data_IF_507712782958
#
_entry.id   IF_507712782958
#
_cell.length_a   1.000
_cell.length_b   1.000
_cell.length_c   1.000
_cell.angle_alpha   90.00
_cell.angle_beta   90.00
_cell.angle_gamma   90.00
#
_symmetry.space_group_name_H-M   'P 1'
#
loop_
_entity.id
_entity.type
_entity.pdbx_description
1 polymer ?
#
# COMPACT_ATOMS: atom_id res chain seq x y z
N UNK A 1 -15.14 -7.75 29.62
CA UNK A 1 -16.12 -6.66 29.89
C UNK A 1 -14.96 -5.81 31.15
N UNK A 2 -14.27 -4.91 30.34
CA UNK A 2 -13.14 -3.77 30.73
C UNK A 2 -11.93 -3.31 29.12
N UNK A 3 -12.26 -4.37 28.35
CA UNK A 3 -11.25 -3.45 27.16
C UNK A 3 -11.67 -2.07 26.58
N UNK A 4 -12.55 -1.62 26.88
CA UNK A 4 -12.70 -0.16 26.60
C UNK A 4 -12.09 0.70 27.31
N UNK A 5 -12.25 0.72 28.56
CA UNK A 5 -11.61 1.75 29.68
C UNK A 5 -10.39 1.71 29.82
N UNK A 6 -9.24 0.64 29.52
CA UNK A 6 -7.97 0.97 29.15
C UNK A 6 -7.20 1.37 28.24
N UNK A 7 -7.71 1.71 27.34
CA UNK A 7 -7.47 2.49 25.86
C UNK A 7 -7.23 3.99 25.98
N UNK A 8 -8.29 4.21 26.60
CA UNK A 8 -8.80 6.00 26.89
C UNK A 8 -7.19 6.52 27.51
N UNK A 9 -6.48 5.71 28.32
CA UNK A 9 -5.34 5.95 29.34
C UNK A 9 -3.89 5.59 28.53
N UNK A 10 -4.22 4.74 27.34
CA UNK A 10 -2.75 4.15 27.08
C UNK A 10 -1.64 5.13 25.84
N UNK A 11 -0.96 5.66 27.08
CA UNK A 11 -0.01 6.39 26.96
C UNK A 11 1.08 6.16 26.14
N UNK A 12 1.17 6.01 24.71
CA UNK A 12 1.99 5.61 24.06
C UNK A 12 3.32 6.48 24.27
N UNK A 13 3.25 7.41 24.51
CA UNK A 13 4.88 7.93 24.61
C UNK A 13 5.55 7.47 25.61
N UNK A 14 5.65 6.71 26.85
CA UNK A 14 6.18 5.87 27.42
C UNK A 14 6.94 4.71 26.73
N UNK A 15 6.70 4.33 25.53
CA UNK A 15 7.11 2.97 24.84
C UNK A 15 7.69 3.86 23.75
N UNK A 16 8.35 4.65 23.71
CA UNK A 16 9.02 5.50 22.71
C UNK A 16 10.42 4.65 22.43
N UNK A 17 11.27 4.34 24.06
CA UNK A 17 12.07 3.13 23.97
C UNK A 17 11.87 1.90 23.37
N UNK A 18 10.50 1.29 22.85
CA UNK A 18 10.52 0.31 22.13
C UNK A 18 10.46 0.42 20.58
N UNK A 19 10.03 1.79 20.64
CA UNK A 19 9.96 2.50 19.04
C UNK A 19 11.38 2.37 18.52
N UNK A 20 12.35 3.00 19.41
CA UNK A 20 13.61 3.10 18.90
C UNK A 20 14.84 1.91 18.94
N UNK A 21 14.20 0.78 19.80
CA UNK A 21 14.73 -0.28 19.65
C UNK A 21 14.23 -1.39 18.71
N UNK A 22 13.12 -1.32 17.84
CA UNK A 22 12.18 -1.42 16.70
C UNK A 22 13.14 -0.61 15.42
N UNK A 23 13.38 0.91 15.77
CA UNK A 23 14.15 1.17 14.37
C UNK A 23 15.70 0.96 14.43
N UNK A 24 16.15 0.88 15.48
CA UNK A 24 17.55 -0.06 15.60
C UNK A 24 18.04 -1.47 14.47
N UNK A 25 17.10 -2.02 15.46
CA UNK A 25 17.07 -3.63 14.72
C UNK A 25 16.15 -3.42 13.37
N UNK A 26 15.31 -3.04 12.69
CA UNK A 26 15.43 -2.55 11.62
C UNK A 26 16.42 -2.24 10.67
N UNK A 27 17.26 -0.98 11.07
CA UNK A 27 18.27 -0.22 10.43
C UNK A 27 19.37 -0.75 10.06
N UNK A 28 19.58 -2.15 11.08
CA UNK A 28 20.98 -2.92 10.65
C UNK A 28 20.09 -4.33 10.20
N UNK A 29 18.98 -4.49 9.62
CA UNK A 29 18.29 -6.14 9.03
C UNK A 29 18.42 -5.25 8.00
N UNK A 30 19.14 -6.28 7.09
CA UNK A 30 18.99 -6.41 5.38
C UNK A 30 18.17 -7.20 5.09
N UNK A 31 16.89 -7.90 5.46
CA UNK A 31 15.94 -8.28 5.37
C UNK A 31 16.44 -9.61 5.51
N UNK A 32 17.58 -10.48 6.31
CA UNK A 32 17.56 -11.93 6.48
C UNK A 32 18.23 -12.13 5.30
N UNK A 33 18.78 -11.61 4.65
CA UNK A 33 19.59 -12.49 3.19
C UNK A 33 21.09 -12.75 3.39
N UNK A 34 22.08 -11.72 4.62
CA UNK A 34 23.39 -12.37 3.93
C UNK A 34 23.85 -11.60 5.46
N UNK A 35 23.47 -10.89 6.51
CA UNK A 35 23.65 -10.54 8.07
C UNK A 35 22.66 -11.61 8.98
N UNK A 36 23.03 -12.64 8.60
CA UNK A 36 22.89 -13.93 9.98
C UNK A 36 23.00 -13.09 11.06
N UNK A 37 21.88 -13.48 12.44
CA UNK A 37 22.19 -12.65 13.66
C UNK A 37 22.65 -11.40 14.28
N UNK A 38 22.14 -10.59 12.96
CA UNK A 38 21.75 -8.96 13.09
C UNK A 38 20.30 -8.73 12.43
N UNK A 39 20.17 -8.01 13.05
CA UNK A 39 18.26 -7.65 13.33
C UNK A 39 17.19 -8.37 13.51
N UNK A 40 15.87 -7.93 12.78
CA UNK A 40 15.32 -9.29 12.95
C UNK A 40 15.29 -10.25 12.07
N UNK A 41 14.95 -11.32 12.41
CA UNK A 41 14.89 -12.60 11.52
C UNK A 41 13.70 -12.75 10.82
N UNK A 42 13.93 -13.63 9.81
CA UNK A 42 12.92 -13.68 8.68
C UNK A 42 11.45 -13.27 8.95
N UNK A 43 11.22 -14.39 10.31
CA UNK A 43 9.81 -13.84 10.62
C UNK A 43 9.34 -12.75 11.19
N UNK A 44 10.17 -11.73 11.65
CA UNK A 44 9.83 -10.41 12.32
C UNK A 44 10.18 -9.39 11.23
N UNK A 45 10.78 -10.26 10.47
CA UNK A 45 11.86 -8.50 9.04
C UNK A 45 10.17 -7.77 8.65
N UNK A 46 9.77 -8.74 8.18
CA UNK A 46 8.55 -7.66 7.48
C UNK A 46 7.76 -6.96 8.00
N UNK A 47 7.56 -7.07 9.59
CA UNK A 47 6.62 -6.75 10.68
C UNK A 47 7.57 -5.69 11.23
N UNK A 48 8.86 -5.65 11.68
CA UNK A 48 9.64 -5.00 12.28
C UNK A 48 9.93 -3.69 11.08
N UNK A 49 10.08 -3.51 10.36
CA UNK A 49 10.85 -2.89 8.97
C UNK A 49 9.17 -2.04 9.18
N UNK A 50 8.27 -2.54 8.97
CA UNK A 50 6.50 -2.10 9.37
C UNK A 50 6.71 -0.94 10.19
N UNK A 51 6.75 -1.55 11.65
CA UNK A 51 6.69 -0.63 12.39
C UNK A 51 7.50 0.29 12.61
N UNK A 52 9.13 -0.43 12.79
CA UNK A 52 10.05 1.13 12.36
C UNK A 52 10.09 2.43 11.74
N UNK A 53 9.26 1.63 10.26
CA UNK A 53 8.67 3.26 9.14
C UNK A 53 7.45 3.78 10.29
N UNK A 54 6.53 3.31 10.35
CA UNK A 54 5.04 3.83 10.84
C UNK A 54 5.79 4.60 12.32
N UNK A 55 5.48 6.00 12.42
CA UNK A 55 5.41 6.68 13.81
C UNK A 55 4.61 5.65 14.98
N UNK A 56 5.49 6.11 16.37
CA UNK A 56 4.27 5.49 17.13
C UNK A 56 3.43 5.67 17.48
N UNK A 57 2.58 6.56 16.94
CA UNK A 57 0.67 6.78 17.17
C UNK A 57 -0.08 6.21 16.16
N UNK A 58 1.02 5.69 15.17
CA UNK A 58 0.39 5.16 14.40
C UNK A 58 0.41 2.91 14.01
N UNK A 59 1.28 2.76 15.31
CA UNK A 59 1.40 1.61 15.92
C UNK A 59 -0.23 1.04 16.56
N UNK A 60 -0.01 -0.56 16.19
CA UNK A 60 -1.89 -0.93 16.58
C UNK A 60 -2.01 -1.19 17.53
N UNK A 61 -1.98 -1.64 18.97
CA UNK A 61 -2.20 -1.75 20.19
C UNK A 61 -1.44 -2.91 20.62
N UNK A 62 -2.10 -4.35 19.64
CA UNK A 62 -1.25 -4.82 19.59
C UNK A 62 0.40 -5.60 19.14
N UNK A 63 0.51 -4.20 18.87
CA UNK A 63 2.08 -3.99 18.02
C UNK A 63 2.90 -4.05 19.80
N UNK A 64 2.15 -2.87 20.53
CA UNK A 64 3.69 -2.86 21.94
C UNK A 64 3.99 -3.57 22.33
N UNK A 65 2.63 -4.74 22.69
CA UNK A 65 3.60 -6.05 23.62
C UNK A 65 4.60 -6.72 22.71
N UNK A 66 3.65 -7.08 21.19
CA UNK A 66 4.87 -7.56 20.40
C UNK A 66 6.08 -7.18 20.23
N UNK A 67 6.58 -5.69 20.39
CA UNK A 67 7.77 -5.22 20.20
C UNK A 67 8.44 -5.39 21.26
N UNK A 68 7.87 -5.51 22.44
CA UNK A 68 8.14 -5.41 24.00
C UNK A 68 9.13 -7.09 23.73
N UNK A 69 8.39 -8.06 23.55
CA UNK A 69 8.88 -9.54 23.30
C UNK A 69 10.09 -9.18 22.30
N UNK A 70 10.16 -8.48 21.00
CA UNK A 70 11.63 -8.26 20.17
C UNK A 70 12.84 -7.80 21.12
N UNK A 71 12.18 -7.17 22.32
CA UNK A 71 13.09 -6.33 23.32
C UNK A 71 14.06 -7.65 24.05
N UNK A 72 13.12 -8.15 24.30
CA UNK A 72 13.52 -9.96 25.09
C UNK A 72 13.91 -10.49 24.22
N UNK A 73 13.96 -11.05 23.09
CA UNK A 73 15.06 -11.77 21.97
C UNK A 73 15.64 -11.34 21.53
N UNK A 74 15.99 -9.67 21.06
CA UNK A 74 16.93 -9.66 20.55
C UNK A 74 17.52 -8.93 21.56
N UNK A 75 17.90 -8.94 22.68
CA UNK A 75 18.44 -7.90 23.67
C UNK A 75 19.94 -8.14 23.11
N UNK A 76 20.84 -9.35 23.20
CA UNK A 76 22.22 -9.07 23.21
C UNK A 76 22.68 -7.87 21.98
N UNK A 77 22.20 -8.09 20.68
CA UNK A 77 21.79 -7.30 19.47
C UNK A 77 21.66 -5.53 20.06
N UNK A 78 20.75 -5.51 20.85
CA UNK A 78 20.19 -4.12 21.39
C UNK A 78 21.40 -3.84 22.45
N UNK A 79 21.70 -4.61 23.20
CA UNK A 79 22.91 -4.75 23.95
C UNK A 79 24.24 -3.80 23.37
N UNK A 80 24.89 -4.15 22.24
CA UNK A 80 25.84 -4.23 21.16
C UNK A 80 25.36 -2.69 21.23
N UNK A 81 24.01 -2.04 20.60
CA UNK A 81 23.62 -1.11 19.94
C UNK A 81 23.40 0.38 21.19
N UNK A 82 23.90 -0.03 22.48
CA UNK A 82 23.45 0.47 23.56
C UNK A 82 22.46 1.12 24.09
N UNK A 83 21.05 0.44 23.40
CA UNK A 83 19.82 0.29 23.77
C UNK A 83 19.67 -0.53 25.10
N UNK A 84 19.40 0.22 26.27
CA UNK A 84 18.65 -1.00 27.21
C UNK A 84 16.96 -0.77 27.40
N UNK A 85 16.45 -1.97 27.39
CA UNK A 85 15.15 -1.92 27.01
C UNK A 85 14.78 -2.66 28.64
N UNK A 86 15.81 -3.57 29.35
CA UNK A 86 15.72 -4.50 30.76
C UNK A 86 14.63 -3.06 31.47
N UNK A 87 14.52 -2.02 32.22
CA UNK A 87 13.43 -1.82 32.71
C UNK A 87 12.21 -0.94 32.20
N UNK A 88 12.25 -1.39 30.86
CA UNK A 88 11.04 -0.75 30.12
C UNK A 88 9.78 -2.30 30.75
N UNK A 89 8.40 -1.70 31.05
CA UNK A 89 7.47 -2.24 31.46
C UNK A 89 6.73 -3.16 30.29
N UNK A 90 6.50 -3.90 30.65
CA UNK A 90 5.42 -4.88 30.19
C UNK A 90 4.05 -4.46 29.67
N UNK A 91 4.00 -3.82 28.23
CA UNK A 91 2.45 -3.16 27.91
C UNK A 91 1.70 -4.58 27.69
N UNK A 92 0.45 -4.20 27.85
CA UNK A 92 -0.88 -4.73 28.20
C UNK A 92 -0.72 -5.45 26.96
N UNK A 93 -1.37 -6.71 26.99
CA UNK A 93 -1.95 -7.93 25.56
C UNK A 93 -3.37 -6.88 24.97
N UNK A 94 -3.46 -6.61 23.86
CA UNK A 94 -4.73 -6.26 23.18
C UNK A 94 -4.64 -7.05 22.21
N UNK A 95 -5.38 -8.30 22.36
CA UNK A 95 -6.63 -9.01 21.24
C UNK A 95 -6.51 -9.04 20.45
N UNK A 96 -6.63 -9.10 19.29
CA UNK A 96 -7.55 -8.39 18.10
C UNK A 96 -7.69 -6.84 17.95
N UNK A 97 -6.76 -6.59 18.44
CA UNK A 97 -6.40 -5.01 17.79
C UNK A 97 -5.78 -4.26 16.70
N UNK A 98 -5.51 -5.26 16.02
CA UNK A 98 -4.90 -5.41 15.04
C UNK A 98 -5.13 -4.27 13.35
N UNK A 99 -6.51 -3.86 13.76
CA UNK A 99 -7.22 -2.99 12.84
C UNK A 99 -6.74 -1.47 12.94
N UNK A 100 -5.97 -0.89 12.47
CA UNK A 100 -5.82 0.56 12.68
C UNK A 100 -5.61 1.28 11.27
N UNK A 101 -6.52 2.30 11.51
CA UNK A 101 -5.95 3.81 10.34
C UNK A 101 -5.10 4.74 10.99
N UNK A 102 -4.34 4.95 10.67
CA UNK A 102 -3.40 6.17 10.70
C UNK A 102 -3.23 7.23 9.69
N UNK A 103 -2.99 8.61 10.00
CA UNK A 103 -2.02 9.91 9.31
C UNK A 103 -1.30 9.04 8.26
N UNK A 104 -0.63 9.11 7.00
CA UNK A 104 0.60 8.78 6.66
C UNK A 104 1.40 9.60 7.05
N UNK A 105 2.65 9.53 7.41
CA UNK A 105 3.84 10.15 7.90
C UNK A 105 4.34 11.62 6.96
N UNK A 106 3.98 11.55 5.49
CA UNK A 106 4.10 12.83 4.80
C UNK A 106 3.14 13.43 4.95
N UNK A 107 1.67 13.11 5.34
CA UNK A 107 0.85 13.88 5.74
C UNK A 107 -0.51 13.96 4.45
N UNK A 108 0.39 13.19 3.19
CA UNK A 108 -0.25 12.93 1.54
C UNK A 108 -1.76 12.05 1.42
N UNK A 109 -2.19 11.02 2.84
CA UNK A 109 -2.88 9.90 2.61
C UNK A 109 -3.21 9.32 4.08
N UNK A 110 -3.79 8.07 4.03
CA UNK A 110 -3.97 7.08 5.32
C UNK A 110 -3.08 5.71 5.05
N UNK A 111 -2.34 5.81 6.38
CA UNK A 111 -2.27 4.65 6.68
C UNK A 111 -3.12 3.12 7.09
N UNK A 112 -3.46 2.26 6.39
CA UNK A 112 -4.49 1.09 7.26
C UNK A 112 -3.26 0.00 7.06
N UNK A 113 -4.05 -0.57 8.70
CA UNK A 113 -3.09 -1.44 9.21
C UNK A 113 -3.97 -2.35 9.26
N UNK A 114 -4.22 -3.88 9.17
CA UNK A 114 -4.46 -5.03 9.44
C UNK A 114 -3.61 -6.27 9.33
N UNK A 115 -4.20 -7.07 9.70
CA UNK A 115 -3.75 -8.77 9.45
C UNK A 115 -4.14 -9.35 7.98
N UNK A 116 -3.14 -9.96 7.40
CA UNK A 116 -3.17 -9.92 6.20
C UNK A 116 -3.81 -11.33 5.66
N UNK A 117 -4.13 -12.12 6.73
CA UNK A 117 -4.65 -13.28 7.06
C UNK A 117 -6.70 -13.36 6.73
N UNK A 118 -6.57 -12.04 6.77
CA UNK A 118 -8.21 -11.86 6.73
C UNK A 118 -8.53 -11.53 4.65
N UNK A 119 -8.60 -12.68 4.34
CA UNK A 119 -8.55 -12.40 2.63
C UNK A 119 -9.84 -11.84 2.63
N UNK A 120 -10.99 -11.82 3.22
CA UNK A 120 -11.87 -10.62 2.41
C UNK A 120 -11.65 -9.57 3.07
N UNK A 121 -11.35 -8.94 4.17
CA UNK A 121 -10.54 -7.44 4.23
C UNK A 121 -9.84 -6.96 3.28
N UNK A 122 -9.08 -7.93 2.86
CA UNK A 122 -7.36 -7.95 2.05
C UNK A 122 -8.51 -7.16 0.70
N UNK A 123 -9.61 -7.81 0.13
CA UNK A 123 -10.19 -7.87 -0.90
C UNK A 123 -11.01 -6.69 -1.68
N UNK A 124 -11.55 -6.11 -0.40
CA UNK A 124 -12.41 -5.39 -0.28
C UNK A 124 -11.66 -3.51 -0.27
N UNK A 125 -10.35 -3.89 0.50
CA UNK A 125 -9.62 -2.93 0.96
C UNK A 125 -9.05 -2.95 -0.65
N UNK A 126 -8.86 -3.72 -1.28
CA UNK A 126 -7.94 -3.23 -2.49
C UNK A 126 -9.33 -2.52 -3.55
N UNK A 127 -10.46 -2.72 -3.61
CA UNK A 127 -11.13 -2.72 -4.45
C UNK A 127 -11.60 -0.92 -4.19
N UNK A 128 -11.19 -0.30 -3.12
CA UNK A 128 -11.17 0.88 -2.30
C UNK A 128 -10.85 2.22 -3.61
N UNK A 129 -11.41 2.69 -3.73
CA UNK A 129 -10.88 3.85 -4.97
C UNK A 129 -10.08 4.76 -4.52
N UNK A 130 -8.46 4.83 -4.76
CA UNK A 130 -7.79 5.59 -4.40
C UNK A 130 -6.72 4.81 -3.36
N UNK A 131 -7.05 3.31 -3.48
CA UNK A 131 -5.63 2.51 -2.63
C UNK A 131 -4.80 3.04 -3.25
N UNK A 132 -3.60 3.03 -2.70
CA UNK A 132 -2.37 2.98 -3.90
C UNK A 132 -1.21 1.37 -2.67
N UNK A 133 -1.01 1.06 -3.80
CA UNK A 133 0.35 -0.58 -3.20
C UNK A 133 1.75 0.51 -3.32
N UNK A 134 2.44 0.07 -1.80
CA UNK A 134 3.47 1.08 -2.00
C UNK A 134 4.45 0.25 -2.16
N UNK A 135 6.05 -0.29 -2.13
CA UNK A 135 6.60 -1.42 -1.63
C UNK A 135 8.14 -0.39 -1.29
N UNK A 136 8.44 -0.13 0.00
CA UNK A 136 9.63 0.37 0.27
C UNK A 136 10.68 -0.79 0.14
N UNK A 137 11.91 -0.82 -0.53
CA UNK A 137 12.88 -1.50 -0.12
C UNK A 137 13.64 -1.93 0.95
N UNK A 138 13.97 -2.91 1.51
CA UNK A 138 14.63 -3.65 2.90
C UNK A 138 15.86 -4.17 1.83
N UNK A 139 17.36 -3.62 2.56
CA UNK A 139 18.53 -3.65 2.01
C UNK A 139 18.51 -3.98 0.44
N UNK A 140 18.68 -4.55 -0.19
CA UNK A 140 19.06 -4.37 -1.39
C UNK A 140 18.34 -5.32 -2.49
N UNK A 141 17.08 -6.01 -2.32
CA UNK A 141 16.38 -7.09 -2.77
C UNK A 141 15.18 -7.24 -2.25
N UNK A 142 14.88 -6.95 -1.32
CA UNK A 142 13.28 -7.72 -0.16
C UNK A 142 12.82 -5.94 -0.09
N UNK A 143 11.44 -6.61 -0.15
CA UNK A 143 10.12 -5.29 -0.12
C UNK A 143 9.20 -5.35 0.93
N UNK A 144 8.68 -4.47 1.90
CA UNK A 144 7.93 -4.62 2.44
C UNK A 144 6.28 -4.06 1.92
N UNK A 145 5.35 -4.54 1.95
CA UNK A 145 4.14 -4.17 0.83
C UNK A 145 3.34 -3.54 1.76
N UNK A 146 3.34 -2.39 1.69
CA UNK A 146 1.93 -1.52 2.30
C UNK A 146 1.29 -0.83 1.78
N UNK A 147 0.18 -0.80 1.97
CA UNK A 147 -1.45 0.02 0.99
C UNK A 147 -1.52 1.26 1.86
N UNK A 148 -1.78 2.61 1.05
CA UNK A 148 -1.96 3.64 1.40
C UNK A 148 -3.49 3.85 0.63
N UNK A 149 -4.01 5.23 1.67
CA UNK A 149 -5.25 5.33 0.78
C UNK A 149 -4.97 6.70 0.13
N UNK A 150 -5.48 7.69 -0.77
CA UNK A 150 -5.22 9.18 -0.66
C UNK A 150 -6.71 8.89 -1.58
N UNK A 151 -7.31 10.47 -1.31
CA UNK A 151 -9.20 10.44 -1.81
C UNK A 151 -9.87 10.73 -0.53
N UNK A 152 -11.10 11.14 -0.79
CA UNK A 152 -12.16 11.28 -0.15
C UNK A 152 -12.13 10.57 1.19
N UNK A 153 -11.45 10.78 2.28
CA UNK A 153 -11.72 9.69 3.54
C UNK A 153 -12.87 9.46 3.98
N UNK A 154 -13.72 10.36 3.82
CA UNK A 154 -15.26 9.15 4.24
C UNK A 154 -15.58 8.01 3.31
N UNK A 155 -15.13 7.88 2.15
CA UNK A 155 -15.73 6.12 1.57
C UNK A 155 -14.20 5.62 3.08
N UNK A 156 -13.34 5.77 2.72
CA UNK A 156 -12.34 5.00 3.54
C UNK A 156 -13.10 4.92 5.20
N UNK A 157 -13.53 5.58 5.52
CA UNK A 157 -14.16 5.38 6.97
C UNK A 157 -15.00 4.76 6.56
N UNK A 158 -16.32 5.11 5.94
CA UNK A 158 -17.38 4.07 5.83
C UNK A 158 -17.22 2.50 5.86
N UNK A 159 -15.81 2.20 4.76
CA UNK A 159 -15.23 1.25 4.74
C UNK A 159 -14.95 0.45 5.40
N UNK A 160 -14.11 1.02 6.81
CA UNK A 160 -13.26 0.46 7.88
C UNK A 160 -14.68 0.73 9.24
N UNK A 161 -15.61 0.95 8.85
CA UNK A 161 -16.63 0.98 9.96
C UNK A 161 -17.17 -0.50 10.19
N UNK A 162 -17.78 -1.63 9.20
CA UNK A 162 -18.05 -2.24 9.73
C UNK A 162 -17.40 -3.91 10.36
N UNK A 163 -15.41 -2.88 9.81
CA UNK A 163 -14.45 -4.00 10.16
C UNK A 163 -14.28 -3.30 11.41
N UNK A 164 -14.45 -2.51 11.96
CA UNK A 164 -14.42 -1.89 13.38
C UNK A 164 -12.74 -1.74 13.48
N UNK A 165 -12.59 -1.07 12.32
CA UNK A 165 -10.96 -0.09 12.63
C UNK A 165 -11.18 0.75 13.32
N UNK A 166 -10.01 0.99 14.42
CA UNK A 166 -9.79 1.88 15.01
C UNK A 166 -9.18 3.35 14.55
N UNK A 167 -9.47 4.72 14.38
CA UNK A 167 -9.16 5.69 13.97
C UNK A 167 -8.03 6.07 15.01
N UNK A 168 -6.66 6.40 14.43
CA UNK A 168 -5.12 7.24 15.35
C UNK A 168 -5.83 8.69 15.35
N UNK A 169 -5.12 9.57 15.90
CA UNK A 169 -5.54 10.54 16.10
C UNK A 169 -5.65 11.76 14.68
N UNK A 170 -6.44 12.55 14.69
CA UNK A 170 -6.70 12.91 13.49
C UNK A 170 -7.12 12.76 11.86
N UNK A 171 -7.36 11.33 11.75
CA UNK A 171 -7.78 10.69 10.36
C UNK A 171 -9.33 11.57 10.64
N UNK A 172 -10.06 11.24 11.23
CA UNK A 172 -11.13 11.60 11.43
C UNK A 172 -11.53 13.06 10.35
N UNK A 173 -10.70 13.62 11.26
CA UNK A 173 -10.63 14.95 10.98
C UNK A 173 -9.90 15.26 9.46
N UNK A 174 -9.32 14.57 9.18
CA UNK A 174 -8.84 14.47 7.83
C UNK A 174 -9.36 14.07 6.93
N UNK A 175 -9.67 13.29 7.06
CA UNK A 175 -11.20 12.26 6.18
C UNK A 175 -11.98 13.09 5.99
N UNK A 176 -12.99 13.59 7.06
CA UNK A 176 -14.14 14.71 7.16
C UNK A 176 -13.22 16.13 6.10
N UNK A 177 -12.53 16.26 6.32
CA UNK A 177 -11.65 18.07 5.72
C UNK A 177 -11.48 17.31 4.54
N UNK A 178 -11.44 16.63 3.63
CA UNK A 178 -10.86 15.95 2.64
C UNK A 178 -12.46 16.11 1.56
N UNK A 179 -12.88 16.58 1.75
CA UNK A 179 -14.46 17.19 0.91
C UNK A 179 -13.71 17.80 -0.23
N UNK A 180 -13.38 16.88 -1.29
CA UNK A 180 -12.97 17.17 -2.95
C UNK A 180 -14.26 15.97 -3.43
N UNK A 181 -14.66 15.94 -4.19
CA UNK A 181 -15.35 15.55 -5.33
C UNK A 181 -14.07 14.54 -5.84
N UNK A 182 -13.91 12.77 -5.54
CA UNK A 182 -13.16 12.29 -6.01
C UNK A 182 -13.28 12.01 -7.04
N UNK A 183 -12.96 12.58 -8.25
CA UNK A 183 -13.21 12.43 -9.39
C UNK A 183 -12.47 10.86 -9.32
N UNK A 184 -13.91 10.15 -9.10
CA UNK A 184 -13.31 8.22 -8.69
C UNK A 184 -12.70 7.94 -10.15
N UNK A 185 -11.41 7.60 -10.11
CA UNK A 185 -10.92 7.57 -11.72
C UNK A 185 -11.79 6.27 -11.66
N UNK A 186 -12.59 6.12 -13.23
CA UNK A 186 -13.63 5.29 -13.68
C UNK A 186 -13.02 4.24 -13.20
N UNK A 187 -13.32 3.03 -12.42
CA UNK A 187 -13.04 2.16 -12.25
C UNK A 187 -12.66 0.79 -13.37
N UNK A 188 -12.93 1.44 -14.66
CA UNK A 188 -12.52 0.90 -15.98
C UNK A 188 -11.89 2.38 -16.22
N UNK A 189 -10.22 2.56 -16.42
CA UNK A 189 -9.91 3.86 -16.76
C UNK A 189 -8.20 3.09 -17.50
N UNK A 190 -7.93 4.20 -18.62
CA UNK A 190 -6.79 4.02 -19.40
C UNK A 190 -6.30 5.26 -18.98
N UNK A 191 -4.53 5.27 -18.85
CA UNK A 191 -3.80 6.44 -18.66
C UNK A 191 -2.85 6.54 -19.61
N UNK A 192 -2.25 7.70 -20.52
CA UNK A 192 -1.11 7.11 -21.24
C UNK A 192 -0.03 7.95 -20.74
N UNK A 193 1.44 7.47 -20.35
CA UNK A 193 2.27 7.65 -19.77
C UNK A 193 3.25 7.38 -21.16
N UNK A 194 3.39 9.32 -21.09
CA UNK A 194 4.47 9.63 -22.35
C UNK A 194 5.98 9.38 -21.99
N UNK A 195 6.61 9.11 -20.78
CA UNK A 195 7.44 9.02 -20.60
C UNK A 195 7.82 7.55 -20.95
N UNK A 196 7.19 6.26 -20.79
CA UNK A 196 7.06 4.74 -21.20
C UNK A 196 6.34 4.85 -22.68
N UNK A 197 5.84 6.02 -23.37
CA UNK A 197 5.14 6.04 -24.64
C UNK A 197 4.28 4.45 -24.39
N UNK A 198 3.33 4.46 -23.36
CA UNK A 198 2.74 3.18 -23.23
C UNK A 198 1.22 3.84 -22.62
N UNK A 199 0.05 2.66 -22.88
CA UNK A 199 -1.21 3.13 -22.03
C UNK A 199 -0.94 1.99 -21.05
N UNK A 200 -1.37 2.36 -20.05
CA UNK A 200 -1.63 1.69 -18.70
C UNK A 200 -3.14 1.65 -18.19
N UNK A 201 -3.46 0.07 -18.23
CA UNK A 201 -5.22 0.29 -18.38
C UNK A 201 -5.31 -0.22 -16.50
N UNK A 202 -6.72 0.47 -16.08
CA UNK A 202 -6.96 -0.16 -14.69
C UNK A 202 -8.20 -0.57 -14.68
N UNK A 203 -8.56 -1.70 -14.11
CA UNK A 203 -10.16 -2.41 -13.79
C UNK A 203 -9.93 -3.34 -12.86
N UNK A 204 -10.98 -3.45 -12.01
CA UNK A 204 -10.86 -4.53 -11.22
C UNK A 204 -11.04 -6.18 -11.62
N UNK A 205 -12.17 -5.85 -12.74
CA UNK A 205 -12.66 -7.35 -12.98
C UNK A 205 -11.09 -8.63 -13.53
N UNK A 206 -10.77 -9.57 -13.26
CA UNK A 206 -10.09 -10.83 -13.66
C UNK A 206 -10.57 -11.22 -14.36
N UNK A 207 -11.68 -11.42 -15.21
CA UNK A 207 -12.35 -12.19 -16.54
C UNK A 207 -11.75 -11.23 -17.73
N UNK A 208 -11.74 -9.88 -17.82
CA UNK A 208 -10.60 -9.44 -18.29
C UNK A 208 -9.21 -9.60 -18.66
N UNK A 209 -8.44 -9.94 -18.04
CA UNK A 209 -7.20 -10.44 -18.15
C UNK A 209 -6.82 -11.60 -19.17
N UNK A 210 -7.94 -12.49 -19.36
CA UNK A 210 -7.86 -13.28 -20.49
C UNK A 210 -7.79 -12.07 -22.43
N UNK A 211 -8.75 -11.38 -22.21
CA UNK A 211 -8.80 -9.92 -23.08
C UNK A 211 -7.65 -9.54 -23.71
N UNK A 212 -7.14 -8.75 -22.39
CA UNK A 212 -5.91 -8.53 -22.52
C UNK A 212 -4.38 -8.72 -22.76
N UNK A 213 -4.71 -9.93 -22.87
CA UNK A 213 -3.63 -11.00 -22.81
C UNK A 213 -3.33 -11.16 -24.47
N UNK A 214 -4.58 -10.85 -25.18
CA UNK A 214 -4.15 -11.03 -26.23
C UNK A 214 -4.18 -9.95 -27.26
N UNK A 215 -4.24 -8.37 -26.59
CA UNK A 215 -3.36 -7.52 -27.24
C UNK A 215 -1.65 -6.91 -27.16
N UNK A 216 -1.47 -7.07 -28.49
CA UNK A 216 0.11 -7.12 -28.65
C UNK A 216 0.54 -6.10 -27.78
N UNK A 217 2.03 -6.23 -27.68
CA UNK A 217 2.84 -5.45 -26.45
C UNK A 217 2.25 -5.29 -25.26
N UNK A 218 1.44 -6.22 -24.84
CA UNK A 218 1.37 -5.89 -23.34
C UNK A 218 2.52 -6.78 -22.31
N UNK A 219 2.09 -5.59 -21.41
CA UNK A 219 3.40 -6.10 -19.90
C UNK A 219 1.95 -5.94 -18.60
N UNK A 220 2.74 -6.66 -17.77
CA UNK A 220 1.87 -6.03 -16.45
C UNK A 220 2.68 -5.26 -15.54
N UNK A 221 2.55 -4.27 -14.74
CA UNK A 221 3.14 -3.65 -13.98
C UNK A 221 2.51 -3.81 -12.86
N UNK A 222 2.87 -3.81 -11.14
CA UNK A 222 2.64 -3.31 -9.99
C UNK A 222 3.00 -2.22 -9.34
N UNK A 223 3.53 -0.77 -10.03
CA UNK A 223 3.85 0.65 -9.67
C UNK A 223 2.35 1.39 -9.19
N UNK A 224 2.53 1.15 -8.31
CA UNK A 224 1.02 1.88 -7.85
C UNK A 224 -0.43 0.51 -7.54
N UNK A 225 -0.04 -0.20 -8.24
CA UNK A 225 -1.04 -1.35 -8.09
C UNK A 225 -0.52 -1.81 -9.30
N UNK A 226 -1.62 -3.66 -9.38
CA UNK A 226 -1.40 -4.19 -10.67
C UNK A 226 -2.76 -3.57 -11.56
N UNK A 227 -2.09 -3.38 -13.22
CA UNK A 227 -2.54 -2.90 -14.12
C UNK A 227 -1.68 -3.26 -15.27
N UNK A 228 -2.51 -3.15 -16.37
CA UNK A 228 -1.49 -3.84 -17.39
C UNK A 228 -1.05 -2.64 -18.28
N UNK A 229 0.17 -2.72 -19.32
CA UNK A 229 0.54 -1.64 -19.60
C UNK A 229 1.01 -2.47 -21.05
N UNK A 230 -0.16 -1.39 -22.09
CA UNK A 230 0.19 -1.51 -23.67
C UNK A 230 1.32 -0.49 -24.31
N UNK A 231 2.27 -1.28 -24.75
CA UNK A 231 3.35 -0.19 -25.34
C UNK A 231 2.26 0.69 -27.06
N UNK A 232 2.81 1.45 -26.88
CA UNK A 232 1.97 2.29 -27.84
C UNK A 232 2.13 2.14 -29.30
N UNK A 233 2.30 1.55 -29.28
CA UNK A 233 2.96 0.34 -31.08
C UNK A 233 1.69 0.43 -31.97
N UNK A 234 1.44 0.49 -33.21
CA UNK A 234 0.61 0.42 -34.50
C UNK A 234 -0.15 -0.68 -33.98
N UNK A 235 0.91 -2.17 -34.37
CA UNK A 235 0.29 -3.32 -33.93
C UNK A 235 -0.67 -3.66 -32.57
N UNK A 236 -0.87 -2.79 -31.37
CA UNK A 236 -1.53 -2.54 -30.32
C UNK A 236 -2.64 -1.57 -30.82
N UNK A 237 -3.10 -0.53 -31.44
CA UNK A 237 -3.64 0.36 -31.39
C UNK A 237 -5.57 -0.02 -31.50
N UNK A 238 -5.31 -0.83 -32.88
CA UNK A 238 -6.91 -1.42 -33.34
C UNK A 238 -7.82 -2.27 -31.91
N UNK A 239 -6.50 -3.45 -31.50
CA UNK A 239 -6.97 -4.49 -30.60
C UNK A 239 -7.35 -3.66 -28.92
N UNK A 240 -6.40 -2.44 -28.70
CA UNK A 240 -6.78 -1.78 -27.64
C UNK A 240 -7.54 -0.45 -27.70
N UNK A 241 -8.09 -0.24 -28.97
CA UNK A 241 -9.53 0.77 -29.23
C UNK A 241 -10.66 -0.37 -29.58
N UNK A 242 -10.37 -1.20 -29.67
CA UNK A 242 -11.44 -2.12 -29.69
C UNK A 242 -12.03 -2.64 -28.54
N UNK A 243 -10.88 -2.98 -27.71
CA UNK A 243 -10.99 -3.46 -26.09
C UNK A 243 -11.52 -2.45 -25.29
N UNK A 244 -10.96 -1.21 -25.40
CA UNK A 244 -12.10 -0.11 -24.47
C UNK A 244 -12.93 0.49 -25.06
N UNK A 245 -13.24 -0.03 -26.39
CA UNK A 245 -15.16 0.42 -26.86
C UNK A 245 -16.19 -0.22 -26.37
N UNK A 246 -15.56 -1.88 -26.07
CA UNK A 246 -16.80 -3.07 -25.25
C UNK A 246 -16.47 -3.03 -23.84
N UNK A 247 -15.69 -2.42 -23.09
CA UNK A 247 -15.71 -2.30 -21.88
C UNK A 247 -15.36 -0.34 -20.95
N UNK A 248 -16.42 -0.57 -20.46
CA UNK A 248 -17.15 0.90 -20.01
C UNK A 248 -15.71 2.07 -19.66
N UNK A 249 -14.35 1.85 -20.16
CA UNK A 249 -13.65 2.87 -20.13
C UNK A 249 -13.15 4.02 -20.13
N UNK A 250 -13.13 4.90 -19.21
CA UNK A 250 -12.57 6.23 -19.18
C UNK A 250 -11.86 6.47 -19.75
N UNK A 251 -11.75 7.26 -20.90
CA UNK A 251 -10.48 7.58 -21.60
C UNK A 251 -10.22 9.17 -21.79
N UNK A 252 -9.15 9.30 -21.35
CA UNK A 252 -8.48 10.72 -21.18
C UNK A 252 -8.07 11.39 -22.30
N UNK A 253 -8.39 12.54 -22.81
CA UNK A 253 -8.05 13.67 -24.24
C UNK A 253 -6.65 13.16 -24.89
N UNK A 254 -5.96 12.69 -23.99
CA UNK A 254 -4.49 12.55 -24.44
C UNK A 254 -4.09 10.94 -25.00
N UNK A 255 -4.81 9.91 -24.34
CA UNK A 255 -4.37 8.61 -24.21
C UNK A 255 -5.26 8.36 -25.79
N UNK A 256 -6.84 9.21 -26.10
CA UNK A 256 -7.59 9.28 -27.03
C UNK A 256 -6.55 9.46 -28.62
N UNK A 257 -6.18 10.88 -28.08
CA UNK A 257 -5.33 11.47 -29.10
C UNK A 257 -3.62 10.68 -29.54
N UNK A 258 -2.95 9.95 -28.58
CA UNK A 258 -2.16 9.04 -28.95
C UNK A 258 -2.82 7.79 -30.01
N UNK A 259 -4.10 7.58 -29.20
CA UNK A 259 -4.69 6.40 -30.14
C UNK A 259 -5.26 6.59 -31.63
N UNK A 260 -5.07 7.81 -31.96
CA UNK A 260 -5.49 8.10 -33.01
C UNK A 260 -4.28 8.27 -34.04
N UNK A 261 -3.51 8.61 -33.75
CA UNK A 261 -1.97 9.01 -34.09
C UNK A 261 -1.07 7.80 -34.57
N UNK A 262 -1.28 6.53 -33.46
CA UNK A 262 -1.20 5.22 -34.49
C UNK A 262 -1.97 4.95 -35.72
N UNK A 263 -3.10 5.16 -35.31
CA UNK A 263 -4.01 4.79 -36.35
C UNK A 263 -4.42 4.88 -37.70
N UNK A 264 -3.70 6.75 -37.84
CA UNK A 264 -3.26 6.95 -38.33
C UNK A 264 -1.72 6.84 -39.59
N UNK A 265 -1.27 6.57 -38.65
CA UNK A 265 -0.18 6.05 -39.39
C UNK A 265 -0.08 4.41 -39.96
N UNK A 266 -1.08 3.65 -39.70
CA UNK A 266 -1.63 2.95 -40.70
C UNK A 266 -1.95 3.01 -42.10
N UNK A 267 -2.69 4.30 -41.92
CA UNK A 267 -3.42 5.06 -43.35
C UNK A 267 -2.11 5.34 -44.22
N UNK A 268 -1.15 5.52 -43.62
CA UNK A 268 -0.15 6.42 -44.84
C UNK A 268 0.83 5.50 -45.27
N UNK A 269 1.38 4.26 -44.81
CA UNK A 269 2.11 3.59 -45.01
C UNK A 269 1.53 2.86 -46.61
N UNK A 270 -0.46 2.40 -46.52
CA UNK A 270 -1.21 1.30 -47.03
C UNK A 270 -1.08 2.36 -48.49
N UNK A 271 -1.01 3.68 -48.47
CA UNK A 271 -1.09 4.71 -49.72
C UNK A 271 0.10 4.66 -50.64
N UNK A 272 1.37 3.87 -50.48
CA UNK A 272 2.52 4.02 -50.83
C UNK A 272 2.75 2.67 -51.63
N UNK A 273 1.94 1.47 -51.61
CA UNK A 273 2.20 0.25 -52.26
C UNK A 273 0.67 0.21 -53.51
#
# INVERSE_FOLDING_TARGET
>A
MDCAEDEATFDRSRYQRLKHAVEALAGVCDGALMRDDQGFDGTDTRAGHLYAYLPLDAWPLSIFHRAWRWTKKYHRQLGEMQIDCSALPEPPVFEGEDRQIALHPDGTGFFVIFPNDDWPLVDSFRNLPGNALHKEPIGTKLFFRYRTYHGAGSILLDWATPYHFRLGPGVRERAQASHGSVVVPSEYRVEYAQEMDAFALYFPDRLLNAEVKAIPCRSYSYNGGFHWVIGARRSAADPLRAFLSRHDFSIPPEAERRLQELEQEVSRVDLYW
#
